data_IF_695383594570
#
_entry.id   IF_695383594570
#
_cell.length_a   1.000
_cell.length_b   1.000
_cell.length_c   1.000
_cell.angle_alpha   90.00
_cell.angle_beta   90.00
_cell.angle_gamma   90.00
#
_symmetry.space_group_name_H-M   'P 1'
#
loop_
_entity.id
_entity.type
_entity.pdbx_description
1 polymer ?
#
# COMPACT_ATOMS: atom_id res chain seq x y z
N UNK A 1 -21.67 -19.08 21.59
CA UNK A 1 -20.12 -19.69 21.52
C UNK A 1 -20.58 -21.00 21.33
N UNK A 2 -21.29 -21.92 22.04
CA UNK A 2 -21.75 -23.33 21.90
C UNK A 2 -21.94 -24.01 20.71
N UNK A 3 -22.95 -23.08 19.83
CA UNK A 3 -23.29 -23.20 18.50
C UNK A 3 -22.30 -23.62 17.39
N UNK A 4 -21.12 -22.38 17.29
CA UNK A 4 -20.20 -22.65 16.28
C UNK A 4 -19.22 -23.76 16.56
N UNK A 5 -18.78 -23.80 17.96
CA UNK A 5 -18.10 -25.38 18.61
C UNK A 5 -18.43 -26.30 17.96
N UNK A 6 -19.93 -26.31 18.29
CA UNK A 6 -20.76 -27.55 17.57
C UNK A 6 -20.39 -27.67 16.16
N UNK A 7 -20.48 -26.65 15.38
CA UNK A 7 -20.42 -27.24 13.97
C UNK A 7 -18.58 -27.01 13.70
N UNK A 8 -17.98 -26.27 14.45
CA UNK A 8 -16.37 -26.77 14.28
C UNK A 8 -16.33 -28.24 14.30
N UNK A 9 -16.56 -28.76 15.55
CA UNK A 9 -16.52 -30.17 15.65
C UNK A 9 -16.89 -31.07 15.36
N UNK A 10 -18.36 -30.88 14.45
CA UNK A 10 -19.03 -31.50 12.98
C UNK A 10 -18.01 -31.59 11.72
N UNK A 11 -17.59 -30.45 11.48
CA UNK A 11 -16.49 -30.25 10.27
C UNK A 11 -15.63 -31.06 11.05
N UNK A 12 -14.56 -30.97 11.70
CA UNK A 12 -13.63 -31.54 12.08
C UNK A 12 -13.71 -33.43 11.94
N UNK A 13 -14.76 -33.90 12.40
CA UNK A 13 -15.44 -34.71 12.52
C UNK A 13 -15.77 -35.50 10.68
N UNK A 14 -16.06 -34.76 9.89
CA UNK A 14 -16.27 -35.05 8.95
C UNK A 14 -14.98 -35.24 8.22
N UNK A 15 -13.87 -34.26 7.87
CA UNK A 15 -12.70 -34.16 7.88
C UNK A 15 -11.39 -35.19 8.10
N UNK A 16 -11.69 -35.80 9.41
CA UNK A 16 -10.81 -36.38 9.54
C UNK A 16 -11.38 -37.86 9.77
N UNK A 17 -12.64 -38.38 8.87
CA UNK A 17 -13.01 -39.77 8.12
C UNK A 17 -12.02 -40.15 7.31
N UNK A 18 -11.69 -41.60 7.32
CA UNK A 18 -10.64 -41.86 6.27
C UNK A 18 -11.76 -42.61 4.65
N UNK A 19 -10.91 -41.36 3.66
CA UNK A 19 -11.44 -41.45 2.69
C UNK A 19 -11.25 -42.86 2.17
N UNK A 20 -13.20 -43.18 2.25
CA UNK A 20 -13.46 -44.90 1.83
C UNK A 20 -13.24 -44.92 0.18
N UNK A 21 -14.03 -44.12 -0.60
CA UNK A 21 -14.45 -44.05 -2.12
C UNK A 21 -13.40 -43.17 -2.58
N UNK A 22 -12.32 -42.28 -2.50
CA UNK A 22 -11.59 -42.26 -3.20
C UNK A 22 -9.52 -42.47 -2.64
N UNK A 23 -9.23 -43.21 -4.05
CA UNK A 23 -7.56 -43.33 -3.20
C UNK A 23 -6.93 -42.27 -3.20
N UNK A 24 -5.59 -42.68 -2.28
CA UNK A 24 -4.97 -41.33 -1.54
C UNK A 24 -4.03 -40.32 -2.97
N UNK A 25 -3.91 -41.73 -3.98
CA UNK A 25 -3.49 -40.93 -4.89
C UNK A 25 -3.86 -39.82 -5.45
N UNK A 26 -5.77 -40.03 -5.48
CA UNK A 26 -5.97 -39.11 -6.23
C UNK A 26 -6.57 -38.14 -5.48
N UNK A 27 -6.28 -38.20 -4.00
CA UNK A 27 -6.25 -36.88 -3.40
C UNK A 27 -5.05 -35.92 -3.28
N UNK A 28 -4.10 -36.59 -3.64
CA UNK A 28 -2.39 -36.02 -3.19
C UNK A 28 -2.78 -35.40 -4.66
N UNK A 29 -3.18 -35.89 -5.70
CA UNK A 29 -2.93 -35.31 -7.20
C UNK A 29 -3.82 -34.31 -7.23
N UNK A 30 -5.00 -34.13 -6.93
CA UNK A 30 -6.25 -33.40 -7.14
C UNK A 30 -5.76 -32.54 -5.91
N UNK A 31 -5.07 -32.05 -4.79
CA UNK A 31 -5.15 -31.08 -3.42
C UNK A 31 -3.49 -30.85 -4.27
N UNK A 32 -2.67 -31.52 -4.48
CA UNK A 32 -1.84 -30.45 -5.31
C UNK A 32 -1.78 -29.64 -6.43
N UNK A 33 -3.02 -30.08 -7.35
CA UNK A 33 -3.23 -29.37 -8.56
C UNK A 33 -4.10 -28.25 -7.89
N UNK A 34 -5.07 -28.35 -7.16
CA UNK A 34 -6.11 -27.28 -6.54
C UNK A 34 -5.20 -26.36 -5.61
N UNK A 35 -4.20 -26.76 -4.88
CA UNK A 35 -3.27 -25.72 -4.32
C UNK A 35 -1.85 -24.97 -5.31
N UNK A 36 -1.53 -25.54 -6.52
CA UNK A 36 -1.17 -24.65 -7.66
C UNK A 36 -2.41 -23.77 -8.21
N UNK A 37 -3.21 -24.31 -8.63
CA UNK A 37 -4.32 -22.90 -8.83
C UNK A 37 -4.70 -22.15 -8.15
N UNK A 38 -4.91 -22.37 -7.27
CA UNK A 38 -5.05 -21.36 -5.77
C UNK A 38 -4.08 -20.67 -5.78
N UNK A 39 -2.74 -20.99 -5.68
CA UNK A 39 -1.77 -20.14 -5.46
C UNK A 39 -1.20 -19.14 -6.51
N UNK A 40 -1.65 -19.61 -7.95
CA UNK A 40 -1.33 -19.14 -9.28
C UNK A 40 -2.63 -18.03 -9.36
N UNK A 41 -3.42 -18.51 -8.99
CA UNK A 41 -4.75 -17.73 -8.94
C UNK A 41 -4.67 -16.38 -7.86
N UNK A 42 -4.47 -16.71 -6.60
CA UNK A 42 -4.36 -15.65 -5.84
C UNK A 42 -2.98 -14.56 -6.08
N UNK A 43 -1.47 -15.21 -6.76
CA UNK A 43 -0.65 -14.17 -7.14
C UNK A 43 -1.08 -13.35 -7.78
N UNK A 44 -1.61 -14.13 -9.22
CA UNK A 44 -2.52 -13.25 -10.55
C UNK A 44 -3.51 -11.83 -9.47
N UNK A 45 -4.31 -12.33 -8.86
CA UNK A 45 -5.16 -11.54 -7.92
C UNK A 45 -4.52 -10.28 -7.66
N UNK A 46 -3.42 -10.28 -6.53
CA UNK A 46 -2.49 -10.05 -5.85
C UNK A 46 -1.69 -8.71 -6.83
N UNK A 47 -1.49 -9.00 -8.15
CA UNK A 47 -0.79 -8.30 -9.22
C UNK A 47 -1.66 -7.12 -10.09
N UNK A 48 -2.66 -8.15 -10.45
CA UNK A 48 -3.89 -7.14 -11.23
C UNK A 48 -4.25 -6.32 -10.10
N UNK A 49 -4.21 -6.40 -8.86
CA UNK A 49 -5.15 -4.97 -8.15
C UNK A 49 -4.07 -4.30 -7.30
N UNK A 50 -2.59 -4.04 -8.01
CA UNK A 50 -1.49 -3.16 -8.18
C UNK A 50 -1.32 -2.30 -9.36
N UNK A 51 -2.55 -2.90 -10.36
CA UNK A 51 -2.12 -2.02 -11.55
C UNK A 51 -3.39 -0.71 -11.39
N UNK A 52 -2.24 0.69 -12.04
CA UNK A 52 -3.11 2.07 -12.06
C UNK A 52 -4.21 2.12 -12.50
N UNK A 53 -4.86 0.89 -13.37
CA UNK A 53 -5.99 0.99 -14.13
C UNK A 53 -7.22 0.92 -12.65
N UNK A 54 -6.63 -0.26 -12.00
CA UNK A 54 -7.53 -0.79 -10.72
C UNK A 54 -7.50 0.07 -9.76
N UNK A 55 -6.98 0.81 -9.62
CA UNK A 55 -6.45 2.04 -8.54
C UNK A 55 -7.12 3.14 -9.04
N UNK A 56 -7.57 3.50 -10.32
CA UNK A 56 -8.42 4.78 -10.55
C UNK A 56 -9.84 4.31 -11.53
N UNK A 57 -10.21 2.63 -11.07
CA UNK A 57 -11.29 2.83 -11.76
C UNK A 57 -12.39 3.39 -10.49
N UNK A 58 -12.10 3.57 -9.38
CA UNK A 58 -12.54 4.52 -8.17
C UNK A 58 -12.34 5.85 -8.70
N UNK A 59 -13.72 6.75 -8.90
CA UNK A 59 -13.73 8.02 -9.43
C UNK A 59 -13.00 9.07 -7.98
N UNK A 60 -13.54 8.33 -7.12
CA UNK A 60 -12.43 9.28 -5.62
C UNK A 60 -10.87 9.07 -5.70
N UNK A 61 -10.19 8.21 -6.40
CA UNK A 61 -8.79 8.27 -6.79
C UNK A 61 -8.45 9.04 -8.16
N UNK A 62 -9.78 8.35 -9.03
CA UNK A 62 -9.46 9.07 -10.29
C UNK A 62 -9.27 10.51 -10.58
N UNK A 63 -10.80 11.31 -9.93
CA UNK A 63 -10.90 13.01 -10.18
C UNK A 63 -9.98 13.69 -8.76
N UNK A 64 -9.81 13.01 -8.06
CA UNK A 64 -8.78 13.81 -7.24
C UNK A 64 -7.03 13.34 -7.45
N UNK A 65 -7.09 12.16 -6.71
CA UNK A 65 -5.53 12.19 -6.65
C UNK A 65 -4.06 12.04 -7.41
N UNK A 66 -5.10 10.82 -8.68
CA UNK A 66 -4.61 10.53 -10.12
C UNK A 66 -4.45 11.72 -10.58
N UNK A 67 -5.17 12.70 -10.89
CA UNK A 67 -5.39 14.39 -11.26
C UNK A 67 -3.98 15.34 -10.57
N UNK A 68 -3.82 15.15 -9.69
CA UNK A 68 -2.60 16.05 -9.14
C UNK A 68 -1.41 15.17 -9.23
N UNK A 69 -1.53 13.32 -9.30
CA UNK A 69 -0.20 13.30 -9.75
C UNK A 69 0.43 13.51 -10.93
N UNK A 70 -0.65 13.65 -11.92
CA UNK A 70 -0.44 13.94 -13.30
C UNK A 70 0.52 15.13 -13.58
N UNK A 71 0.25 16.05 -12.02
CA UNK A 71 1.01 17.71 -12.70
C UNK A 71 1.97 17.52 -11.85
N UNK A 72 2.79 16.47 -11.96
CA UNK A 72 4.12 16.08 -10.66
C UNK A 72 5.17 15.63 -11.68
N UNK A 73 6.70 15.49 -11.45
CA UNK A 73 7.84 14.82 -11.50
C UNK A 73 7.42 14.02 -11.83
N UNK A 74 6.98 13.04 -10.72
CA UNK A 74 7.23 11.38 -10.88
C UNK A 74 6.22 10.65 -11.82
N UNK A 75 4.88 11.35 -12.54
CA UNK A 75 4.16 11.41 -13.61
C UNK A 75 4.98 11.68 -14.90
N UNK A 76 5.64 12.52 -15.12
CA UNK A 76 6.66 13.12 -15.98
C UNK A 76 7.77 13.57 -15.82
N UNK A 77 8.96 13.02 -16.36
CA UNK A 77 9.96 13.25 -16.35
C UNK A 77 10.94 13.38 -17.34
N UNK A 78 12.57 14.38 -17.59
CA UNK A 78 13.10 14.16 -18.66
C UNK A 78 14.12 12.33 -18.29
N UNK A 79 13.59 11.73 -17.47
CA UNK A 79 13.90 10.37 -17.44
C UNK A 79 13.51 9.67 -18.18
N UNK A 80 12.22 9.33 -18.59
CA UNK A 80 11.11 8.20 -18.84
C UNK A 80 10.64 7.94 -17.11
N UNK A 81 11.39 7.93 -16.54
CA UNK A 81 11.00 7.06 -15.46
C UNK A 81 9.61 7.43 -14.66
N UNK A 82 8.15 6.58 -14.84
CA UNK A 82 7.34 6.92 -14.71
C UNK A 82 6.81 6.07 -13.41
N UNK A 83 6.63 6.50 -11.95
CA UNK A 83 6.01 5.93 -11.10
C UNK A 83 4.25 5.68 -11.14
N UNK A 84 3.74 4.78 -10.93
CA UNK A 84 2.82 4.49 -10.68
C UNK A 84 1.69 4.47 -9.10
N UNK A 85 0.59 4.43 -8.60
CA UNK A 85 0.15 4.21 -7.63
C UNK A 85 0.56 3.57 -6.22
N UNK A 86 0.97 2.50 -7.22
CA UNK A 86 1.68 1.16 -6.39
C UNK A 86 2.94 1.02 -5.62
N UNK A 87 3.88 1.80 -6.98
CA UNK A 87 5.25 2.05 -6.52
C UNK A 87 5.43 2.98 -5.31
N UNK A 88 4.49 3.61 -4.82
CA UNK A 88 4.45 4.57 -3.62
C UNK A 88 3.37 3.98 -2.49
N UNK A 89 2.74 3.19 -2.56
CA UNK A 89 1.92 2.89 -2.21
C UNK A 89 1.50 1.50 -1.46
N UNK A 90 2.30 0.66 -2.20
CA UNK A 90 2.23 -1.00 -2.34
C UNK A 90 4.21 -1.54 -2.32
N UNK A 91 4.08 -2.02 -0.60
CA UNK A 91 5.75 -2.59 -0.95
C UNK A 91 5.98 -3.66 -1.88
N UNK A 92 7.06 -3.45 -2.16
CA UNK A 92 7.37 -4.98 -3.13
C UNK A 92 7.73 -6.31 -2.54
N UNK A 93 7.99 -6.11 -1.54
CA UNK A 93 8.27 -7.42 -0.88
C UNK A 93 6.98 -8.19 -0.30
N UNK A 94 6.71 -9.11 -0.55
CA UNK A 94 5.44 -10.55 -0.23
C UNK A 94 4.87 -9.63 0.63
N UNK A 95 4.94 -10.19 1.86
CA UNK A 95 4.66 -10.12 3.67
C UNK A 95 3.97 -8.84 4.27
N UNK A 96 4.57 -7.70 3.54
CA UNK A 96 4.44 -5.85 3.33
C UNK A 96 3.30 -5.83 2.77
N UNK A 97 3.48 -6.24 1.42
CA UNK A 97 2.48 -6.11 0.35
C UNK A 97 0.67 -6.83 0.76
N UNK A 98 0.76 -7.95 1.27
CA UNK A 98 -0.20 -8.36 2.33
C UNK A 98 -0.87 -7.59 3.09
N UNK A 99 0.03 -7.60 4.25
CA UNK A 99 -0.38 -6.59 4.96
C UNK A 99 -1.12 -4.80 4.67
N UNK A 100 -0.05 -4.52 3.64
CA UNK A 100 -0.70 -3.16 2.87
C UNK A 100 -2.45 -3.44 2.62
N UNK A 101 -2.28 -4.64 1.71
CA UNK A 101 -3.76 -4.51 1.14
C UNK A 101 -4.80 -4.72 1.83
N UNK A 102 -4.55 -6.07 2.96
CA UNK A 102 -5.43 -6.11 4.14
C UNK A 102 -5.54 -4.31 5.06
N UNK A 103 -4.86 -3.60 4.97
CA UNK A 103 -4.91 -1.90 5.38
C UNK A 103 -5.94 -1.81 4.36
N UNK A 104 -6.00 -1.39 3.22
CA UNK A 104 -6.33 -0.81 2.37
C UNK A 104 -8.53 -1.43 2.00
N UNK A 105 -8.09 -3.06 2.78
CA UNK A 105 -9.82 -2.77 2.40
C UNK A 105 -10.44 -2.03 3.67
N UNK A 106 -10.16 -0.79 4.31
CA UNK A 106 -10.79 -0.13 5.07
C UNK A 106 -11.30 1.19 4.59
N UNK A 107 -10.30 1.06 3.08
CA UNK A 107 -10.49 2.24 1.90
C UNK A 107 -12.22 1.91 1.02
N UNK A 108 -11.86 0.38 0.97
CA UNK A 108 -13.03 -0.19 0.06
C UNK A 108 -14.08 -0.28 0.96
N UNK A 109 -14.42 -0.12 2.31
CA UNK A 109 -15.35 -0.26 2.71
C UNK A 109 -16.02 1.39 2.89
N UNK A 110 -14.56 2.39 3.27
CA UNK A 110 -15.41 3.79 3.11
C UNK A 110 -15.98 4.12 1.88
N UNK A 111 -15.18 3.21 0.87
CA UNK A 111 -16.06 3.80 -0.59
C UNK A 111 -17.60 3.29 -0.73
N UNK A 112 -17.48 2.05 -0.49
CA UNK A 112 -19.07 0.99 0.09
C UNK A 112 -20.01 1.97 1.19
N UNK A 113 -19.56 2.86 2.05
CA UNK A 113 -20.45 3.51 3.17
C UNK A 113 -20.32 4.76 2.63
N UNK A 114 -20.06 5.39 1.84
CA UNK A 114 -20.12 6.64 1.18
C UNK A 114 -19.62 7.61 2.16
N UNK A 115 -18.21 7.16 2.89
CA UNK A 115 -17.70 8.32 3.35
C UNK A 115 -16.66 8.66 3.05
N UNK A 116 -16.33 8.76 1.64
CA UNK A 116 -15.84 9.40 0.74
C UNK A 116 -15.90 9.56 -0.67
N UNK A 117 -16.87 8.98 -1.01
CA UNK A 117 -17.50 9.13 -2.19
C UNK A 117 -18.21 10.36 -3.05
N UNK A 118 -17.66 11.80 -2.26
CA UNK A 118 -17.61 12.66 -2.93
C UNK A 118 -16.26 13.80 -3.09
N UNK A 119 -16.12 15.12 -3.69
CA UNK A 119 -15.09 15.52 -3.29
C UNK A 119 -15.12 16.36 -2.41
N UNK A 120 -16.00 17.02 -1.75
CA UNK A 120 -16.29 17.81 -0.78
C UNK A 120 -15.90 16.22 0.91
N UNK A 121 -16.23 15.46 1.03
CA UNK A 121 -15.94 14.32 2.05
C UNK A 121 -14.24 13.97 1.70
N UNK A 122 -14.11 13.60 0.50
CA UNK A 122 -12.89 13.51 0.46
C UNK A 122 -11.72 14.73 0.94
N UNK A 123 -12.16 15.86 0.04
CA UNK A 123 -11.08 17.00 0.70
C UNK A 123 -11.29 17.37 2.42
N UNK A 124 -12.36 17.00 2.99
CA UNK A 124 -12.28 17.04 4.56
C UNK A 124 -11.78 16.38 4.86
N UNK A 125 -11.36 14.78 4.44
CA UNK A 125 -10.52 13.75 5.21
C UNK A 125 -9.58 13.51 4.72
N UNK A 126 -9.04 14.15 3.74
CA UNK A 126 -7.46 14.83 3.22
C UNK A 126 -6.20 14.25 4.07
N UNK A 127 -6.07 15.17 5.04
CA UNK A 127 -5.40 15.65 6.21
C UNK A 127 -5.09 14.16 6.67
N UNK A 128 -6.58 13.74 7.41
CA UNK A 128 -6.47 12.38 7.87
C UNK A 128 -5.81 11.25 6.97
N UNK A 129 -6.46 11.09 5.56
CA UNK A 129 -5.52 10.12 5.01
C UNK A 129 -4.04 10.35 4.66
N UNK A 130 -3.65 11.93 4.35
CA UNK A 130 -2.37 12.00 4.25
C UNK A 130 -1.64 11.90 5.56
N UNK A 131 -1.87 12.04 6.65
CA UNK A 131 -1.25 11.67 7.91
C UNK A 131 -1.44 10.13 8.18
N UNK A 132 -2.27 9.19 8.30
CA UNK A 132 -2.19 7.85 7.95
C UNK A 132 -0.99 7.18 6.67
N UNK A 133 -0.89 7.65 5.74
CA UNK A 133 0.39 7.22 4.76
C UNK A 133 1.51 7.86 5.28
N UNK A 134 1.92 9.36 6.13
CA UNK A 134 3.26 9.59 6.29
C UNK A 134 3.13 9.30 7.18
N UNK A 135 2.33 8.54 8.07
CA UNK A 135 3.05 7.64 9.45
C UNK A 135 3.39 6.10 8.88
N UNK A 136 2.27 5.69 8.04
CA UNK A 136 2.92 4.22 7.57
C UNK A 136 4.58 4.64 6.66
N UNK A 137 4.94 5.48 5.91
CA UNK A 137 5.66 5.68 5.14
C UNK A 137 6.83 6.06 6.42
N UNK A 138 7.23 6.68 7.06
CA UNK A 138 7.92 6.86 7.84
C UNK A 138 8.40 5.66 8.75
N UNK A 139 6.96 4.66 9.15
CA UNK A 139 7.11 3.76 10.13
C UNK A 139 8.23 2.50 9.43
N UNK A 140 8.13 2.59 8.29
CA UNK A 140 9.12 1.72 6.93
C UNK A 140 10.26 2.08 6.31
N UNK A 141 10.99 3.12 7.16
CA UNK A 141 12.09 4.29 6.33
C UNK A 141 11.92 4.53 4.72
N UNK A 142 10.39 4.89 4.68
CA UNK A 142 9.98 5.57 2.94
C UNK A 142 10.36 4.37 2.33
N UNK A 143 10.32 3.28 2.49
CA UNK A 143 10.95 2.21 1.86
C UNK A 143 10.43 1.84 -0.08
N UNK A 144 9.56 2.58 0.21
CA UNK A 144 9.03 2.51 -1.25
C UNK A 144 9.51 3.70 -1.89
N UNK A 145 10.26 4.68 -1.65
CA UNK A 145 11.14 5.78 -2.30
C UNK A 145 12.60 5.17 -2.34
N UNK A 146 12.73 4.27 -1.20
CA UNK A 146 14.24 3.87 -1.73
C UNK A 146 14.35 2.94 -2.63
N UNK A 147 13.08 2.06 -3.09
CA UNK A 147 13.37 1.26 -4.30
C UNK A 147 14.15 1.98 -5.77
N UNK A 148 13.37 3.04 -5.62
CA UNK A 148 14.41 4.10 -6.75
C UNK A 148 15.14 5.02 -6.57
N UNK A 149 15.47 5.87 -5.07
CA UNK A 149 15.75 6.62 -4.57
C UNK A 149 17.06 5.87 -4.00
N UNK A 150 18.16 5.38 -4.17
CA UNK A 150 19.01 4.93 -3.21
C UNK A 150 19.84 6.11 -2.65
N UNK A 151 20.22 6.21 -1.36
CA UNK A 151 20.86 7.09 -0.56
C UNK A 151 22.41 7.14 -1.27
N UNK A 152 22.70 5.60 -1.48
CA UNK A 152 24.64 5.90 -1.57
C UNK A 152 24.91 6.22 -3.06
N UNK A 153 23.90 6.16 -3.76
CA UNK A 153 23.93 6.28 -5.25
C UNK A 153 23.76 8.07 -5.48
N UNK A 154 23.12 9.10 -4.69
CA UNK A 154 22.94 10.33 -4.47
C UNK A 154 24.10 11.29 -4.80
N UNK A 155 24.30 11.83 -5.78
CA UNK A 155 25.14 12.84 -6.11
C UNK A 155 25.15 14.12 -5.38
N UNK A 156 25.38 14.71 -4.07
CA UNK A 156 25.07 15.70 -3.49
C UNK A 156 25.67 17.04 -3.76
N UNK A 157 26.87 16.91 -4.63
CA UNK A 157 27.05 18.18 -5.63
C UNK A 157 26.02 18.63 -6.37
N UNK A 158 25.19 18.12 -7.03
CA UNK A 158 24.01 18.58 -7.87
C UNK A 158 22.98 18.90 -7.32
N UNK A 159 22.74 18.73 -6.08
CA UNK A 159 21.52 19.14 -4.86
C UNK A 159 21.49 20.38 -4.46
N UNK A 160 20.94 21.10 -4.36
CA UNK A 160 20.82 22.36 -3.40
C UNK A 160 21.29 22.22 -2.05
N UNK A 161 22.13 23.17 -1.52
CA UNK A 161 23.16 23.50 -0.53
C UNK A 161 22.11 23.38 0.70
N UNK A 162 21.00 23.41 0.56
CA UNK A 162 19.86 22.71 1.72
C UNK A 162 19.96 21.27 1.47
N UNK A 163 19.18 20.72 0.34
CA UNK A 163 19.24 19.23 0.31
C UNK A 163 20.71 18.40 1.18
N UNK A 164 21.20 19.26 0.04
CA UNK A 164 23.32 18.32 0.37
C UNK A 164 22.84 18.19 1.87
N UNK A 165 23.18 19.35 2.65
CA UNK A 165 23.22 18.85 4.26
C UNK A 165 22.04 18.55 5.31
N UNK A 166 20.94 18.32 4.27
CA UNK A 166 19.92 17.56 5.01
C UNK A 166 19.85 15.92 5.17
N UNK A 167 20.88 15.80 3.31
CA UNK A 167 20.99 14.32 3.31
C UNK A 167 22.30 13.53 3.99
N UNK A 168 23.14 14.58 4.31
CA UNK A 168 23.91 14.38 4.86
C UNK A 168 24.36 14.16 6.03
N UNK A 169 22.99 14.50 7.19
CA UNK A 169 22.77 15.11 8.38
C UNK A 169 21.97 13.90 8.40
N UNK A 170 20.90 14.58 8.60
CA UNK A 170 19.47 14.16 9.66
C UNK A 170 19.06 12.68 8.81
N UNK A 171 19.62 12.13 7.28
CA UNK A 171 19.01 11.37 6.74
C UNK A 171 20.20 10.21 6.89
N UNK A 172 21.50 10.69 7.00
CA UNK A 172 22.41 9.68 6.94
C UNK A 172 22.46 9.35 8.58
N UNK A 173 22.27 9.99 9.16
CA UNK A 173 22.07 9.53 11.41
C UNK A 173 20.69 8.82 11.27
N UNK A 174 19.37 8.48 10.01
CA UNK A 174 18.68 8.07 10.11
C UNK A 174 17.78 8.49 11.23
N UNK A 175 17.91 9.96 11.49
CA UNK A 175 16.83 10.76 12.40
C UNK A 175 15.92 11.01 11.21
N UNK A 176 15.65 11.27 10.13
CA UNK A 176 14.52 11.62 9.28
C UNK A 176 14.55 10.38 8.34
N UNK A 177 13.39 10.35 7.57
CA UNK A 177 13.44 9.56 6.53
C UNK A 177 13.00 10.49 5.18
N UNK A 178 12.61 9.69 3.97
CA UNK A 178 12.23 10.92 3.23
C UNK A 178 11.29 11.47 3.32
N UNK A 179 10.22 10.71 4.20
CA UNK A 179 8.60 11.79 4.08
C UNK A 179 8.61 12.41 4.83
N UNK A 180 9.71 12.42 6.06
CA UNK A 180 9.68 13.89 6.87
C UNK A 180 9.85 15.11 6.30
N UNK A 181 10.26 14.85 5.21
CA UNK A 181 10.60 16.18 4.33
C UNK A 181 10.21 16.45 3.01
N UNK A 182 10.04 15.20 2.27
CA UNK A 182 9.05 15.01 0.89
C UNK A 182 7.62 14.74 0.98
N UNK A 183 7.05 15.67 1.68
CA UNK A 183 5.61 15.66 1.87
C UNK A 183 5.01 16.04 0.36
N UNK A 184 3.61 16.20 0.13
CA UNK A 184 3.70 17.32 -1.54
C UNK A 184 4.29 16.40 -3.04
N UNK A 185 5.06 15.59 -3.02
CA UNK A 185 5.71 15.44 -4.04
C UNK A 185 4.81 14.53 -5.05
N UNK A 186 3.72 14.17 -4.87
CA UNK A 186 3.01 13.42 -5.77
C UNK A 186 1.29 14.22 -5.47
N UNK A 187 1.23 14.40 -4.37
CA UNK A 187 -0.32 15.02 -4.21
C UNK A 187 -0.25 16.18 -3.40
N UNK A 188 -1.17 17.27 -3.99
CA UNK A 188 -1.34 18.53 -3.30
C UNK A 188 -1.33 17.98 -1.72
N UNK A 189 -0.91 18.73 -0.73
CA UNK A 189 -0.98 18.92 0.57
C UNK A 189 -2.16 19.39 1.04
N UNK A 190 -2.87 18.65 1.87
CA UNK A 190 -3.99 19.45 2.67
C UNK A 190 -3.58 20.48 3.46
N UNK A 191 -4.58 20.82 3.66
CA UNK A 191 -4.46 22.39 4.63
C UNK A 191 -3.64 22.01 6.73
N UNK A 192 -2.85 22.76 6.46
CA UNK A 192 -2.15 22.52 7.55
C UNK A 192 -1.65 23.36 8.33
N UNK A 193 -2.91 24.07 8.52
CA UNK A 193 -3.43 25.34 9.38
C UNK A 193 -2.97 24.51 10.94
N UNK A 194 -3.18 24.72 11.67
CA UNK A 194 -3.10 24.17 13.19
C UNK A 194 -2.55 22.87 13.61
N UNK A 195 -1.80 21.96 12.39
CA UNK A 195 -0.83 21.09 12.62
C UNK A 195 0.18 21.35 13.34
N UNK A 196 0.70 20.59 14.03
CA UNK A 196 2.06 20.73 15.19
C UNK A 196 2.73 19.69 14.35
N UNK A 197 4.02 19.58 13.93
CA UNK A 197 4.91 18.91 13.61
C UNK A 197 4.93 17.77 15.16
N UNK A 198 5.06 16.67 14.46
CA UNK A 198 5.54 15.81 15.34
C UNK A 198 4.31 14.89 16.22
N UNK A 199 2.38 15.70 16.39
CA UNK A 199 1.62 14.68 16.23
C UNK A 199 0.95 13.78 15.53
N UNK A 200 1.52 12.27 15.63
CA UNK A 200 0.52 11.26 15.39
C UNK A 200 -0.37 11.00 16.51
N UNK A 201 -2.06 11.17 15.81
CA UNK A 201 -2.73 10.25 16.33
C UNK A 201 -2.39 9.24 16.66
N UNK A 202 -2.69 8.63 17.88
CA UNK A 202 -2.24 7.05 18.18
C UNK A 202 -3.56 6.21 17.64
#
# INVERSE_FOLDING_TARGET
>A
MKKIMHLLKLGWTILSKPAVHLSLGFLTISGFIAGVIFWGGFNTAMELTNTEEFCTSCHEMRDNVYMELQTTIHYSNRSGVRAICSDCHVPHNWTDKIARKMQASKEVWGKIFGTIDTREKFEAHRLQLAQNEWTRLKANDSLECRNCHQFDSMDFTRQSKRAAAQHSSALASGEKTCIDCHKGIAHKLPNMEGVREGTSPH
#
